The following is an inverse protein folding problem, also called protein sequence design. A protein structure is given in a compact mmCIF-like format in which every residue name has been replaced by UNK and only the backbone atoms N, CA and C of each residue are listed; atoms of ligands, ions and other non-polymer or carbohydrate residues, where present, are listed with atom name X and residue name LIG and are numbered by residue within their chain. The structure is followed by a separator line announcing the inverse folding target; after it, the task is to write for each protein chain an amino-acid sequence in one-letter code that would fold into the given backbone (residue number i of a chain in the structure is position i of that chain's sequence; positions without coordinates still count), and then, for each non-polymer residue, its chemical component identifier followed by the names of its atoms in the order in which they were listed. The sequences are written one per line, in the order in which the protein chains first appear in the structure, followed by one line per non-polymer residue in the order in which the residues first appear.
data_IF_603895409011
#
_entry.id   IF_603895409011
#
_cell.length_a   1.000
_cell.length_b   1.000
_cell.length_c   1.000
_cell.angle_alpha   90.00
_cell.angle_beta   90.00
_cell.angle_gamma   90.00
#
_symmetry.space_group_name_H-M   'P 1'
#
loop_
_entity.id
_entity.type
_entity.pdbx_description
1 polymer ?
#
# COMPACT_ATOMS: atom_id res chain seq x y z
N UNK A 1 -37.15 1.30 -12.34
CA UNK A 1 -35.88 0.58 -11.39
C UNK A 1 -35.15 2.33 -10.52
N UNK A 2 -35.71 2.28 -9.48
CA UNK A 2 -34.96 3.36 -8.89
C UNK A 2 -33.68 3.27 -8.78
N UNK A 3 -32.75 3.51 -8.46
CA UNK A 3 -31.47 3.64 -8.68
C UNK A 3 -31.20 3.55 -7.31
N UNK A 4 -30.53 2.51 -6.39
CA UNK A 4 -30.27 2.18 -4.97
C UNK A 4 -29.29 3.74 -4.70
N UNK A 5 -29.39 4.71 -3.68
CA UNK A 5 -28.79 5.51 -3.36
C UNK A 5 -26.92 5.43 -3.27
N UNK A 6 -26.10 6.30 -4.13
CA UNK A 6 -24.81 5.83 -3.71
C UNK A 6 -23.88 5.87 -2.25
N UNK A 7 -23.18 5.27 -1.99
CA UNK A 7 -22.50 4.96 -0.95
C UNK A 7 -21.28 5.67 -0.66
N UNK A 8 -21.62 6.75 -0.24
CA UNK A 8 -20.16 7.35 0.02
C UNK A 8 -19.07 7.05 1.08
N UNK A 9 -18.20 6.13 0.74
CA UNK A 9 -17.12 5.91 0.82
C UNK A 9 -15.95 6.92 1.48
N UNK A 10 -15.77 7.78 0.99
CA UNK A 10 -14.66 8.31 1.55
C UNK A 10 -13.81 8.47 3.05
N UNK A 11 -13.34 8.36 3.26
CA UNK A 11 -12.41 8.06 4.48
C UNK A 11 -12.97 6.86 5.36
N UNK A 12 -13.30 5.77 4.33
CA UNK A 12 -14.03 4.50 4.95
C UNK A 12 -13.18 3.51 4.47
N UNK A 13 -13.42 2.23 5.49
CA UNK A 13 -13.64 1.12 4.67
C UNK A 13 -14.64 0.29 5.06
N UNK A 14 -14.70 -0.65 4.07
CA UNK A 14 -15.77 -1.21 4.09
C UNK A 14 -16.05 -2.24 3.09
N UNK A 15 -17.20 -3.52 2.24
CA UNK A 15 -16.95 -4.23 1.16
C UNK A 15 -16.73 -3.69 -0.02
N UNK A 16 -15.82 -3.97 -0.67
CA UNK A 16 -15.59 -3.45 -2.37
C UNK A 16 -16.29 -4.05 -3.18
N UNK A 17 -16.89 -2.47 -3.70
CA UNK A 17 -18.38 -2.93 -4.49
C UNK A 17 -17.74 -3.80 -6.33
N UNK A 18 -16.85 -3.87 -6.22
CA UNK A 18 -16.08 -5.01 -7.70
C UNK A 18 -15.54 -6.22 -7.13
N UNK A 19 -15.30 -6.70 -5.69
CA UNK A 19 -14.95 -7.71 -5.18
C UNK A 19 -15.76 -8.17 -3.61
N UNK A 20 -17.00 -8.52 -3.67
CA UNK A 20 -18.13 -8.45 -3.31
C UNK A 20 -17.68 -9.49 -1.69
N UNK A 21 -16.69 -10.10 -1.71
CA UNK A 21 -15.73 -10.83 -0.65
C UNK A 21 -15.10 -10.19 0.30
N UNK A 22 -14.66 -9.14 -0.22
CA UNK A 22 -13.53 -8.72 0.58
C UNK A 22 -13.25 -6.85 0.78
N UNK A 23 -13.08 -6.72 1.97
CA UNK A 23 -13.26 -5.36 2.62
C UNK A 23 -11.90 -4.34 2.08
N UNK A 24 -12.16 -3.27 1.13
CA UNK A 24 -11.20 -2.23 1.26
C UNK A 24 -11.27 -1.30 1.94
N UNK A 25 -10.15 -0.10 2.04
CA UNK A 25 -10.11 0.52 2.70
C UNK A 25 -10.10 2.04 1.52
N UNK A 26 -10.99 2.65 1.59
CA UNK A 26 -11.18 3.91 0.37
C UNK A 26 -10.52 5.68 1.63
N UNK A 27 -9.82 5.72 1.31
CA UNK A 27 -8.91 7.05 2.26
C UNK A 27 -9.26 8.51 1.62
N UNK A 28 -9.70 8.83 2.14
CA UNK A 28 -10.24 9.89 1.59
C UNK A 28 -9.20 10.99 0.88
N UNK A 29 -7.97 10.93 1.57
CA UNK A 29 -6.65 11.24 1.18
C UNK A 29 -5.67 10.61 0.76
N UNK A 30 -4.61 10.61 -0.87
CA UNK A 30 -3.78 9.80 -0.82
C UNK A 30 -2.33 10.59 -1.24
N UNK A 31 -1.36 9.91 -1.17
CA UNK A 31 0.06 10.88 -1.34
C UNK A 31 0.77 9.83 -1.99
N UNK A 32 1.17 9.90 -3.21
CA UNK A 32 2.23 9.50 -3.75
C UNK A 32 3.32 10.47 -3.95
N UNK A 33 4.90 10.35 -3.34
CA UNK A 33 5.72 11.51 -4.14
C UNK A 33 6.86 10.39 -4.07
N UNK A 34 7.69 10.69 -5.14
CA UNK A 34 9.12 10.38 -5.98
C UNK A 34 9.76 10.93 -5.81
N UNK A 35 11.34 10.61 -5.03
CA UNK A 35 12.32 11.26 -5.23
C UNK A 35 13.49 10.33 -6.36
N UNK A 36 14.09 10.85 -6.74
CA UNK A 36 15.15 10.10 -7.81
C UNK A 36 16.29 11.04 -8.13
N UNK A 37 17.74 10.29 -7.51
CA UNK A 37 19.05 10.77 -7.64
C UNK A 37 19.57 9.93 -8.69
N UNK A 38 20.29 10.37 -9.58
CA UNK A 38 21.26 10.52 -10.63
C UNK A 38 22.28 10.65 -10.84
N UNK A 39 23.35 9.23 -11.19
CA UNK A 39 24.51 9.67 -11.55
C UNK A 39 25.25 9.39 -12.48
N UNK A 40 25.84 9.42 -12.90
CA UNK A 40 26.37 8.32 -14.31
C UNK A 40 26.11 6.76 -14.29
N UNK A 41 26.40 6.01 -13.39
CA UNK A 41 26.19 4.84 -13.55
C UNK A 41 25.19 3.86 -12.78
N UNK A 42 24.21 5.04 -11.84
CA UNK A 42 23.67 4.52 -10.90
C UNK A 42 21.98 5.85 -10.88
N UNK A 43 21.09 5.27 -10.14
CA UNK A 43 19.89 5.76 -9.79
C UNK A 43 19.03 5.54 -9.13
N UNK A 44 19.21 6.12 -7.90
CA UNK A 44 17.94 5.79 -6.70
C UNK A 44 17.07 6.51 -6.62
N UNK A 45 16.00 5.50 -5.97
CA UNK A 45 15.00 6.44 -6.15
C UNK A 45 14.61 5.71 -4.86
N UNK A 46 13.25 6.51 -3.82
CA UNK A 46 12.78 6.58 -3.21
C UNK A 46 11.19 7.13 -3.49
N UNK A 47 10.39 6.63 -2.95
CA UNK A 47 8.91 6.27 -3.49
C UNK A 47 8.20 6.52 -1.69
N UNK A 48 7.48 7.52 -1.80
CA UNK A 48 6.74 7.49 -0.54
C UNK A 48 5.06 7.41 -0.74
N UNK A 49 4.18 6.68 -0.43
CA UNK A 49 2.53 6.51 0.06
C UNK A 49 2.25 6.75 1.36
N UNK A 50 1.32 7.75 1.21
CA UNK A 50 0.95 7.64 2.19
C UNK A 50 -0.97 7.80 2.05
N UNK A 51 -1.14 7.38 2.82
CA UNK A 51 -3.15 7.16 3.24
C UNK A 51 -3.31 8.11 4.63
N UNK A 52 -4.53 8.79 4.08
CA UNK A 52 -4.83 8.88 5.43
C UNK A 52 -5.42 7.79 5.90
N UNK A 53 -6.25 8.03 7.40
CA UNK A 53 -7.22 7.46 8.55
C UNK A 53 -8.28 7.00 7.71
N UNK A 54 -8.61 5.86 8.06
CA UNK A 54 -10.03 5.38 7.60
C UNK A 54 -10.85 4.18 8.60
N UNK A 55 -12.14 4.94 8.96
CA UNK A 55 -13.25 4.22 9.19
C UNK A 55 -13.71 2.96 8.94
N UNK A 56 -14.60 2.30 9.95
CA UNK A 56 -15.74 1.37 9.25
C UNK A 56 -16.49 1.86 9.25
N UNK A 57 -17.46 1.67 8.07
CA UNK A 57 -18.96 2.13 7.67
C UNK A 57 -19.95 1.58 8.62
N UNK A 58 -19.86 0.57 9.35
CA UNK A 58 -20.71 0.02 9.80
C UNK A 58 -19.94 -0.63 11.38
N UNK A 59 -19.58 0.19 12.10
CA UNK A 59 -18.77 -0.42 13.53
C UNK A 59 -19.58 -1.01 14.10
N UNK A 60 -19.33 -2.08 14.83
CA UNK A 60 -20.37 -2.82 15.57
C UNK A 60 -19.48 -3.07 17.37
N UNK A 61 -20.61 -2.84 18.23
CA UNK A 61 -20.00 -2.50 19.57
C UNK A 61 -18.79 -3.96 19.73
N UNK A 62 -19.30 -4.72 19.24
CA UNK A 62 -17.93 -5.87 19.48
C UNK A 62 -16.71 -6.10 18.50
N UNK A 63 -16.55 -5.46 18.02
CA UNK A 63 -15.28 -5.00 16.99
C UNK A 63 -14.03 -4.74 18.08
N UNK A 64 -12.69 -5.24 17.53
CA UNK A 64 -11.37 -4.80 18.35
C UNK A 64 -10.76 -3.88 17.94
N UNK A 65 -11.00 -3.65 16.72
CA UNK A 65 -10.89 -2.66 15.57
C UNK A 65 -11.51 -2.05 14.52
N UNK A 66 -12.21 -0.72 14.34
CA UNK A 66 -13.14 -0.22 13.35
C UNK A 66 -12.51 1.30 13.09
N UNK A 67 -11.18 1.45 13.27
CA UNK A 67 -10.34 2.23 12.75
C UNK A 67 -9.23 1.91 12.46
N UNK A 68 -8.15 2.38 11.13
CA UNK A 68 -7.01 2.01 10.81
C UNK A 68 -6.36 3.09 10.42
N UNK A 69 -5.38 3.56 11.15
CA UNK A 69 -4.78 5.18 11.46
C UNK A 69 -4.19 5.09 9.65
N UNK A 70 -3.54 6.62 9.84
CA UNK A 70 -2.53 6.66 8.58
C UNK A 70 -1.70 6.46 8.54
N UNK A 71 -1.02 5.87 7.67
CA UNK A 71 0.13 4.84 7.23
C UNK A 71 0.95 5.55 6.41
N UNK A 72 2.51 5.53 6.45
CA UNK A 72 3.51 6.28 5.40
C UNK A 72 4.27 4.81 4.81
N UNK A 73 4.47 4.12 3.71
CA UNK A 73 5.54 3.84 3.37
C UNK A 73 6.65 3.77 2.60
N UNK A 74 7.71 3.30 2.69
CA UNK A 74 8.86 4.16 2.29
C UNK A 74 8.95 2.92 0.91
N UNK A 75 9.47 3.04 -0.19
CA UNK A 75 9.83 2.26 -1.25
C UNK A 75 11.16 2.73 -1.46
N UNK A 76 12.05 1.94 -1.40
CA UNK A 76 13.38 2.21 -1.71
C UNK A 76 14.48 1.49 -2.93
N UNK A 77 14.52 1.64 -4.00
CA UNK A 77 15.34 1.30 -5.03
C UNK A 77 16.35 1.71 -5.58
N UNK A 78 17.72 1.36 -5.91
CA UNK A 78 18.73 1.34 -6.71
C UNK A 78 18.88 0.01 -8.08
N UNK A 79 19.03 1.09 -9.13
CA UNK A 79 19.77 0.81 -10.56
C UNK A 79 21.20 1.11 -10.39
N UNK A 80 22.04 0.20 -10.64
CA UNK A 80 23.37 -0.01 -11.04
C UNK A 80 23.30 0.06 -12.56
N UNK A 81 23.69 0.16 -13.74
CA UNK A 81 24.16 0.00 -14.96
C UNK A 81 25.97 0.06 -15.29
N UNK A 82 26.55 -0.99 -15.09
CA UNK A 82 28.31 -1.31 -15.78
C UNK A 82 28.51 -2.28 -16.53
N UNK A 83 29.07 -1.45 -17.81
CA UNK A 83 28.77 -2.19 -19.16
C UNK A 83 27.75 -2.92 -19.20
N UNK A 84 27.57 -4.32 -19.59
CA UNK A 84 26.66 -4.81 -20.09
C UNK A 84 25.84 -5.56 -18.93
N UNK A 85 25.95 -5.29 -17.82
CA UNK A 85 25.31 -5.91 -16.35
C UNK A 85 24.63 -4.47 -16.25
N UNK A 86 23.03 -4.84 -16.08
CA UNK A 86 22.13 -4.17 -14.92
C UNK A 86 21.51 -4.84 -13.87
N UNK A 87 21.67 -3.79 -12.65
CA UNK A 87 21.42 -4.42 -11.18
C UNK A 87 20.58 -4.02 -11.11
N UNK A 88 19.35 -4.11 -10.37
CA UNK A 88 18.41 -3.29 -9.64
C UNK A 88 18.40 -4.25 -8.27
N UNK A 89 18.16 -3.32 -7.05
CA UNK A 89 18.29 -3.94 -6.11
C UNK A 89 16.38 -2.84 -5.29
N UNK A 90 15.87 -3.51 -4.38
CA UNK A 90 14.90 -2.07 -4.02
C UNK A 90 14.48 -3.29 -2.80
N UNK A 91 14.11 -2.38 -1.93
CA UNK A 91 13.44 -2.43 -0.63
C UNK A 91 12.25 -1.65 -0.75
N UNK A 92 10.53 -2.83 -0.98
CA UNK A 92 9.59 -2.64 -0.32
C UNK A 92 8.89 -2.24 0.79
N UNK A 93 8.42 -1.38 1.40
CA UNK A 93 7.95 -0.78 3.43
C UNK A 93 9.47 -1.28 3.94
N UNK A 94 10.46 -0.21 3.27
CA UNK A 94 12.15 -0.16 3.74
C UNK A 94 11.94 0.18 5.66
N UNK A 95 10.69 1.23 6.07
CA UNK A 95 10.74 0.78 7.97
C UNK A 95 9.71 -0.21 8.03
N UNK A 96 9.35 -1.22 7.47
CA UNK A 96 8.65 -1.89 8.27
C UNK A 96 7.37 -1.89 9.20
N UNK A 97 6.46 -0.58 8.51
CA UNK A 97 5.27 -0.31 8.57
C UNK A 97 4.31 -1.54 8.23
N UNK A 98 3.64 -2.00 9.87
CA UNK A 98 2.62 -2.72 10.03
C UNK A 98 1.70 -2.56 9.41
N UNK A 99 0.70 -3.33 8.00
CA UNK A 99 -0.43 -2.99 8.36
C UNK A 99 -1.32 -2.76 9.52
N UNK A 100 -2.39 -2.17 9.18
CA UNK A 100 -3.41 -1.99 10.55
C UNK A 100 -4.26 -2.72 11.08
N UNK A 101 -4.36 -3.36 12.09
CA UNK A 101 -5.57 -4.15 12.41
C UNK A 101 -6.91 -3.55 12.34
N UNK A 102 -7.69 -4.15 11.73
CA UNK A 102 -9.17 -4.48 11.73
C UNK A 102 -9.94 -5.26 12.15
N UNK A 103 -11.06 -5.20 12.41
CA UNK A 103 -12.17 -6.61 13.02
C UNK A 103 -13.05 -6.68 11.33
N UNK A 104 -12.48 -7.35 10.77
CA UNK A 104 -12.81 -8.06 9.67
C UNK A 104 -12.92 -9.99 9.47
N UNK A 105 -13.50 -9.74 8.68
CA UNK A 105 -13.77 -11.97 8.57
C UNK A 105 -13.54 -12.13 7.34
N UNK A 106 -12.35 -11.60 6.96
CA UNK A 106 -11.66 -12.18 5.53
C UNK A 106 -10.30 -12.95 5.98
N UNK A 107 -10.32 -13.16 7.17
CA UNK A 107 -8.98 -14.25 7.51
C UNK A 107 -7.85 -13.53 7.93
N UNK A 108 -7.32 -12.19 7.65
CA UNK A 108 -6.32 -11.43 7.40
C UNK A 108 -6.36 -10.50 8.65
N UNK A 109 -7.28 -9.93 9.46
CA UNK A 109 -7.53 -9.20 10.20
C UNK A 109 -6.70 -7.59 9.94
N UNK A 110 -6.84 -7.29 8.77
CA UNK A 110 -6.42 -6.14 7.76
C UNK A 110 -7.79 -5.76 6.32
N UNK A 111 -6.97 -4.67 5.92
CA UNK A 111 -7.56 -4.66 4.24
C UNK A 111 -5.85 -4.70 3.46
N UNK A 112 -6.35 -5.87 3.15
CA UNK A 112 -5.10 -6.31 2.21
C UNK A 112 -4.94 -6.02 0.26
N UNK A 113 -6.00 -5.48 0.38
CA UNK A 113 -6.32 -4.51 -1.02
C UNK A 113 -5.19 -3.23 -1.10
N UNK A 114 -5.41 -2.69 -0.17
CA UNK A 114 -4.85 -1.27 0.67
C UNK A 114 -3.66 -1.27 1.24
N UNK A 115 -3.34 -1.84 2.33
CA UNK A 115 -1.97 -2.06 3.28
C UNK A 115 -1.11 -3.21 2.78
N UNK A 116 -0.09 -3.69 2.59
CA UNK A 116 0.86 -4.64 2.21
C UNK A 116 0.89 -5.49 3.93
N UNK A 117 0.09 -6.94 3.45
CA UNK A 117 0.53 -7.82 4.83
C UNK A 117 1.35 -8.41 4.60
N UNK A 118 2.44 -8.36 3.65
CA UNK A 118 4.18 -9.32 3.84
C UNK A 118 4.73 -8.35 4.78
N UNK A 119 4.51 -7.09 4.98
CA UNK A 119 5.50 -6.28 6.08
C UNK A 119 6.71 -5.87 4.87
N UNK A 120 8.13 -5.76 5.55
CA UNK A 120 9.43 -5.36 4.48
C UNK A 120 9.80 -6.20 3.92
N UNK A 121 9.62 -6.48 2.33
CA UNK A 121 10.71 -7.16 1.56
C UNK A 121 11.57 -6.48 0.48
N UNK A 122 12.48 -7.58 0.67
CA UNK A 122 14.04 -7.26 -0.15
C UNK A 122 13.94 -7.93 -1.80
N UNK A 123 14.22 -7.11 -2.91
CA UNK A 123 14.20 -7.67 -3.94
C UNK A 123 15.32 -7.43 -4.96
N UNK A 124 16.08 -8.53 -5.57
CA UNK A 124 17.01 -8.02 -6.72
C UNK A 124 16.77 -8.65 -7.91
N UNK A 125 17.28 -7.65 -8.98
CA UNK A 125 17.22 -8.07 -10.25
C UNK A 125 18.25 -7.89 -11.23
N UNK A 126 19.05 -8.99 -11.97
CA UNK A 126 19.96 -8.67 -13.06
C UNK A 126 19.82 -8.76 -14.30
N UNK A 127 19.99 -8.37 -15.44
CA UNK A 127 19.64 -8.39 -16.35
C UNK A 127 20.93 -7.91 -17.34
N UNK A 128 21.09 -9.17 -18.40
CA UNK A 128 22.63 -8.44 -19.32
C UNK A 128 21.73 -7.89 -20.74
N UNK A 129 22.70 -6.84 -21.11
CA UNK A 129 22.64 -6.17 -22.72
C UNK A 129 23.58 -6.78 -23.21
N UNK A 130 23.69 -7.77 -24.39
CA UNK A 130 24.50 -8.38 -25.01
C UNK A 130 24.43 -7.75 -26.71
#
# INVERSE_FOLDING_TARGET
MVGEPAIDLSGQFGPDPFHGDISAAFPERQMNSRVTLTREHWTSTLTTRWLSAVDDINPATGNLGSSADAVTYFDWQANFSVNDVNLRIGIRNLTDEKPPYVTNYTDVNTLPLTYDPAGRYFYLQAGLSL
#
